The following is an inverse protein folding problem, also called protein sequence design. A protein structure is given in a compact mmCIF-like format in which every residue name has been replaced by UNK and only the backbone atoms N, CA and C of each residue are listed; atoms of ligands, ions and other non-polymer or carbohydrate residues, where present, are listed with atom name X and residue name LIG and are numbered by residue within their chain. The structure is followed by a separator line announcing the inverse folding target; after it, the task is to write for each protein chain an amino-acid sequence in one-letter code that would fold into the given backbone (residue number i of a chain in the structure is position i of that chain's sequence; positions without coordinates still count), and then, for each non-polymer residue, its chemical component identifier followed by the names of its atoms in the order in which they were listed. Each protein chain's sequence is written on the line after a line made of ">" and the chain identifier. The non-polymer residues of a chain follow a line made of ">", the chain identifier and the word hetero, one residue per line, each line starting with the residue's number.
data_IF_807054303551
#
_entry.id   IF_807054303551
#
_cell.length_a   1.000
_cell.length_b   1.000
_cell.length_c   1.000
_cell.angle_alpha   90.00
_cell.angle_beta   90.00
_cell.angle_gamma   90.00
#
_symmetry.space_group_name_H-M   'P 1'
#
loop_
_entity.id
_entity.type
_entity.pdbx_description
1 polymer ?
#
# COMPACT_ATOMS: atom_id res chain seq x y z
N UNK A 1 5.16 22.87 12.83
CA UNK A 1 5.69 21.01 11.72
C UNK A 1 5.18 21.28 10.82
N UNK A 2 5.51 22.01 10.07
CA UNK A 2 5.13 22.66 8.30
C UNK A 2 6.48 22.27 7.13
N UNK A 3 7.17 21.22 7.49
CA UNK A 3 8.22 21.08 6.70
C UNK A 3 8.37 19.64 6.59
N UNK A 4 8.75 18.98 5.50
CA UNK A 4 9.28 17.55 5.24
C UNK A 4 11.34 17.71 5.27
N UNK A 5 11.82 16.92 5.91
CA UNK A 5 13.11 16.43 6.14
C UNK A 5 13.40 14.98 5.40
N UNK A 6 13.98 15.18 4.62
CA UNK A 6 14.76 14.12 4.10
C UNK A 6 16.41 13.71 4.33
N UNK A 7 17.06 12.98 5.05
CA UNK A 7 18.62 12.67 4.88
C UNK A 7 18.89 11.37 4.87
N UNK A 8 19.55 11.06 3.79
CA UNK A 8 19.91 10.47 2.72
C UNK A 8 21.57 9.74 3.37
N UNK A 9 21.84 8.62 3.27
CA UNK A 9 23.24 7.96 3.51
C UNK A 9 23.31 7.58 2.24
N UNK A 10 24.36 7.27 1.68
CA UNK A 10 25.30 6.27 0.49
C UNK A 10 26.00 6.16 1.30
N UNK A 11 25.94 4.25 0.82
CA UNK A 11 26.75 3.34 1.40
C UNK A 11 27.61 2.93 0.04
N UNK A 12 28.57 2.85 -0.04
CA UNK A 12 29.10 2.29 -1.62
C UNK A 12 30.97 0.89 -0.84
N UNK A 13 30.24 -0.46 -0.86
CA UNK A 13 31.14 -1.36 -0.78
C UNK A 13 31.48 -1.87 -2.20
N UNK A 14 33.02 -2.07 -2.36
CA UNK A 14 33.93 -2.84 -3.47
C UNK A 14 34.43 -3.83 -2.51
N UNK A 15 34.03 -4.97 -3.25
CA UNK A 15 34.31 -6.48 -2.45
C UNK A 15 34.73 -7.20 -3.97
N UNK A 16 35.76 -8.32 -3.98
CA UNK A 16 36.25 -8.99 -4.33
C UNK A 16 35.23 -10.20 -4.78
N UNK A 17 34.52 -10.53 -5.95
CA UNK A 17 33.96 -12.21 -6.00
C UNK A 17 34.45 -12.87 -5.86
N UNK A 18 34.42 -13.73 -4.22
CA UNK A 18 34.76 -15.14 -4.61
C UNK A 18 33.87 -15.98 -5.57
N UNK A 19 34.30 -15.77 -6.56
CA UNK A 19 33.55 -17.13 -7.26
C UNK A 19 35.01 -18.06 -7.74
N UNK A 20 34.72 -19.21 -7.44
CA UNK A 20 35.44 -20.44 -7.65
C UNK A 20 35.80 -20.82 -9.09
N UNK A 21 35.88 -19.86 -10.09
CA UNK A 21 36.34 -19.41 -11.44
C UNK A 21 37.43 -18.32 -11.63
N UNK A 22 37.92 -18.49 -12.43
CA UNK A 22 39.73 -17.96 -12.74
C UNK A 22 39.23 -16.73 -13.23
N UNK A 23 39.41 -15.79 -12.38
CA UNK A 23 39.42 -14.23 -12.40
C UNK A 23 38.57 -13.61 -11.24
N UNK A 24 39.36 -13.14 -10.57
CA UNK A 24 38.86 -12.16 -9.13
C UNK A 24 38.29 -10.96 -9.87
N UNK A 25 37.10 -11.38 -9.47
CA UNK A 25 36.00 -9.55 -10.35
C UNK A 25 36.01 -8.70 -9.21
N UNK A 26 35.97 -7.53 -9.33
CA UNK A 26 35.51 -6.94 -8.37
C UNK A 26 34.09 -6.27 -8.71
N UNK A 27 33.55 -6.50 -7.58
CA UNK A 27 31.85 -6.05 -7.57
C UNK A 27 31.82 -5.12 -6.57
N UNK A 28 30.91 -3.75 -7.06
CA UNK A 28 30.79 -2.18 -6.03
C UNK A 28 29.46 -2.55 -6.13
N UNK A 29 28.82 -2.65 -4.64
CA UNK A 29 27.32 -3.13 -3.86
C UNK A 29 27.17 -1.31 -3.18
N UNK A 30 26.13 -0.84 -4.24
CA UNK A 30 25.48 0.20 -3.45
C UNK A 30 24.39 0.29 -2.49
N UNK A 31 24.24 1.11 -1.93
CA UNK A 31 22.85 1.16 -0.63
C UNK A 31 22.58 2.47 -0.44
N UNK A 32 21.57 2.81 -0.18
CA UNK A 32 20.97 4.11 -0.18
C UNK A 32 19.99 4.22 1.02
N UNK A 33 19.93 4.70 2.32
CA UNK A 33 18.83 4.92 3.37
C UNK A 33 18.37 6.21 3.44
N UNK A 34 17.13 6.42 3.37
CA UNK A 34 16.69 7.51 3.36
C UNK A 34 15.79 7.20 5.10
N UNK A 35 16.23 8.25 5.58
CA UNK A 35 15.58 8.70 7.00
C UNK A 35 14.47 10.20 6.57
N UNK A 36 13.36 9.91 6.79
CA UNK A 36 12.39 10.43 6.03
C UNK A 36 11.13 11.28 7.36
N UNK A 37 11.13 12.50 7.88
CA UNK A 37 10.48 13.22 9.26
C UNK A 37 9.23 14.01 7.88
N UNK A 38 8.42 13.44 8.23
CA UNK A 38 7.03 14.19 7.37
C UNK A 38 6.24 15.39 8.10
N UNK A 39 5.73 16.35 7.65
CA UNK A 39 5.37 17.50 7.88
C UNK A 39 4.13 16.87 8.69
N UNK A 40 3.36 17.11 9.76
CA UNK A 40 2.16 17.37 10.85
C UNK A 40 1.17 16.78 8.93
N UNK A 41 0.35 15.75 9.93
CA UNK A 41 -0.98 15.56 9.00
C UNK A 41 -2.12 15.83 9.25
N UNK A 42 -2.16 17.21 9.53
CA UNK A 42 -3.30 17.49 10.09
C UNK A 42 -3.93 18.76 9.24
N UNK A 43 -5.08 18.82 9.13
CA UNK A 43 -5.66 19.60 8.15
C UNK A 43 -5.75 21.22 8.36
N UNK A 44 -5.39 21.40 7.30
CA UNK A 44 -5.51 23.49 7.40
C UNK A 44 -6.63 23.87 7.75
N UNK A 45 -7.74 23.17 7.59
CA UNK A 45 -8.72 24.21 8.50
C UNK A 45 -9.19 24.29 9.80
N UNK A 46 -8.08 23.42 10.71
CA UNK A 46 -7.28 23.64 12.43
C UNK A 46 -6.31 25.13 12.80
N UNK A 47 -5.35 25.26 11.50
CA UNK A 47 -5.32 26.60 11.25
C UNK A 47 -5.85 27.86 11.26
N UNK A 48 -6.45 28.48 12.28
CA UNK A 48 -6.57 30.38 12.67
C UNK A 48 -5.79 30.75 11.48
N UNK A 49 -5.17 30.51 10.48
CA UNK A 49 -4.17 30.85 9.65
C UNK A 49 -4.86 31.61 8.43
N UNK A 50 -4.30 33.03 8.18
CA UNK A 50 -4.75 34.18 7.15
C UNK A 50 -4.24 34.19 6.11
N UNK A 51 -4.62 34.95 4.91
CA UNK A 51 -3.33 35.17 3.97
C UNK A 51 -2.28 34.04 3.94
N UNK A 52 -0.98 34.52 3.97
CA UNK A 52 0.26 33.76 3.11
C UNK A 52 0.53 32.53 3.90
N UNK A 53 0.38 32.53 5.14
CA UNK A 53 0.10 31.43 5.89
C UNK A 53 -0.99 30.54 5.09
N UNK A 54 -2.03 30.28 4.76
CA UNK A 54 -2.91 29.32 4.23
C UNK A 54 -1.96 29.09 2.73
N UNK A 55 -1.55 29.80 2.27
CA UNK A 55 -1.05 29.29 0.62
C UNK A 55 0.28 28.62 1.17
N UNK A 56 1.10 28.44 2.04
CA UNK A 56 2.10 27.84 2.74
C UNK A 56 1.67 26.77 3.08
N UNK A 57 0.89 26.55 4.23
CA UNK A 57 0.11 25.79 4.45
C UNK A 57 -0.72 24.26 3.32
N UNK A 58 -1.01 25.16 2.42
CA UNK A 58 -1.67 24.19 1.63
C UNK A 58 -0.42 23.67 0.61
N UNK A 59 0.79 24.29 0.02
CA UNK A 59 2.06 23.88 -0.33
C UNK A 59 2.10 22.46 0.21
N UNK A 60 2.67 23.05 1.91
CA UNK A 60 3.06 21.48 2.58
C UNK A 60 2.27 20.41 2.67
N UNK A 61 1.24 20.53 2.19
CA UNK A 61 -0.06 19.47 2.19
C UNK A 61 0.10 18.65 0.79
N UNK A 62 -0.04 19.48 -0.04
CA UNK A 62 0.31 19.20 -1.07
C UNK A 62 1.21 17.93 -1.26
N UNK A 63 2.41 17.84 -0.78
CA UNK A 63 3.00 16.64 -0.65
C UNK A 63 2.13 15.56 0.50
N UNK A 64 1.93 15.46 1.07
CA UNK A 64 1.08 14.57 2.29
C UNK A 64 0.02 13.95 1.10
N UNK A 65 -0.66 15.10 0.45
CA UNK A 65 -1.80 14.56 -0.41
C UNK A 65 -1.49 13.56 -1.64
N UNK A 66 -0.55 14.34 -1.82
CA UNK A 66 0.07 13.43 -3.35
C UNK A 66 0.45 11.97 -2.64
N UNK A 67 1.46 11.95 -1.81
CA UNK A 67 1.32 10.88 -0.84
C UNK A 67 1.09 9.84 -0.97
N UNK A 68 -0.71 10.07 -0.15
CA UNK A 68 -1.85 9.79 -0.36
C UNK A 68 -2.22 9.06 -1.32
N UNK A 69 -2.17 9.73 -2.35
CA UNK A 69 -2.60 9.63 -3.53
C UNK A 69 -1.97 8.07 -4.30
N UNK A 70 -0.32 8.37 -4.17
CA UNK A 70 0.41 7.38 -4.39
C UNK A 70 0.27 6.31 -3.59
N UNK A 71 0.29 6.01 -2.58
CA UNK A 71 -0.26 5.15 -1.78
C UNK A 71 -1.44 4.49 -1.86
N UNK A 72 -2.76 4.92 -2.53
CA UNK A 72 -3.72 4.69 -2.73
C UNK A 72 -3.83 4.07 -4.03
N UNK A 73 -3.16 4.36 -4.88
CA UNK A 73 -2.84 3.59 -6.54
C UNK A 73 -1.98 2.40 -6.72
N UNK A 74 -1.02 2.36 -5.44
CA UNK A 74 0.11 1.19 -5.10
C UNK A 74 -1.14 0.38 -4.50
N UNK A 75 -1.69 0.45 -3.45
CA UNK A 75 -2.56 -0.56 -2.96
C UNK A 75 -3.21 -1.68 -3.61
N UNK A 76 -4.22 -1.20 -4.66
CA UNK A 76 -4.90 -2.37 -5.18
C UNK A 76 -4.30 -3.40 -6.62
N UNK A 77 -3.57 -4.56 -6.16
CA UNK A 77 -3.36 -4.95 -7.17
C UNK A 77 -4.00 -4.97 -8.58
N UNK A 78 -5.22 -5.83 -8.48
CA UNK A 78 -6.86 -5.40 -9.50
C UNK A 78 -6.46 -3.69 -10.52
N UNK A 79 -6.41 -3.01 -9.49
CA UNK A 79 -5.99 -1.35 -10.57
C UNK A 79 -4.82 -1.32 -10.59
N UNK A 80 -3.79 -1.99 -10.04
CA UNK A 80 -2.54 -1.90 -10.94
C UNK A 80 -2.60 -1.95 -12.13
N UNK A 81 -3.51 -3.17 -12.45
CA UNK A 81 -3.83 -3.88 -13.85
C UNK A 81 -4.32 -2.68 -15.06
N UNK A 82 -4.91 -1.74 -14.31
CA UNK A 82 -6.15 -0.47 -15.33
C UNK A 82 -5.36 1.04 -15.14
N UNK A 83 -4.33 0.88 -13.88
CA UNK A 83 -3.72 2.36 -13.80
C UNK A 83 -2.35 2.22 -14.16
N UNK A 84 -2.42 2.58 -15.33
CA UNK A 84 -0.88 2.39 -16.19
C UNK A 84 0.07 3.58 -15.59
N UNK A 85 -0.75 4.62 -15.05
CA UNK A 85 0.29 5.72 -14.28
C UNK A 85 0.28 5.69 -12.83
N UNK A 86 1.59 5.65 -11.89
CA UNK A 86 1.28 6.06 -10.94
C UNK A 86 2.01 7.68 -10.09
N UNK A 87 1.06 8.51 -9.57
CA UNK A 87 1.45 9.87 -9.86
C UNK A 87 2.48 10.30 -9.10
N UNK A 88 3.62 9.97 -9.23
CA UNK A 88 4.66 10.38 -7.88
C UNK A 88 5.23 11.75 -8.94
N UNK A 89 4.73 12.68 -10.00
CA UNK A 89 5.33 13.38 -10.32
C UNK A 89 4.51 14.59 -9.69
N UNK A 90 3.33 14.27 -9.19
CA UNK A 90 2.40 15.86 -8.40
C UNK A 90 3.24 16.33 -7.02
N UNK A 91 4.15 16.35 -6.66
CA UNK A 91 5.26 16.53 -5.60
C UNK A 91 6.66 16.14 -5.67
N UNK A 92 7.20 17.13 -5.40
CA UNK A 92 9.07 17.20 -5.73
C UNK A 92 8.87 15.65 -4.44
N UNK A 93 8.55 15.44 -2.55
CA UNK A 93 8.42 14.76 -2.05
C UNK A 93 7.71 13.11 -2.52
N UNK A 94 6.93 13.08 -3.43
CA UNK A 94 6.94 11.62 -3.87
C UNK A 94 7.99 11.67 -5.03
N UNK A 95 8.60 12.22 -5.71
CA UNK A 95 9.50 11.97 -6.54
C UNK A 95 10.43 11.38 -6.38
N UNK A 96 10.89 12.16 -4.98
CA UNK A 96 12.30 12.00 -4.10
C UNK A 96 12.23 10.14 -3.66
N UNK A 97 11.09 9.55 -3.28
CA UNK A 97 10.62 8.71 -2.03
C UNK A 97 9.94 7.63 -3.47
N UNK A 98 10.05 7.78 -4.74
CA UNK A 98 9.73 7.10 -5.79
C UNK A 98 10.11 5.76 -5.46
N UNK A 99 11.29 5.72 -5.55
CA UNK A 99 12.33 4.31 -5.33
C UNK A 99 11.90 3.78 -3.86
N UNK A 100 11.21 4.24 -2.96
CA UNK A 100 11.22 3.78 -1.18
C UNK A 100 9.30 3.51 -1.57
N UNK A 101 8.68 3.89 -2.62
CA UNK A 101 7.08 3.24 -2.99
C UNK A 101 6.74 2.28 -3.92
N UNK A 102 6.51 1.53 -3.78
CA UNK A 102 6.46 0.56 -5.01
C UNK A 102 8.02 0.22 -5.75
N UNK A 103 8.79 0.57 -5.36
CA UNK A 103 10.47 0.45 -6.23
C UNK A 103 11.48 -0.43 -5.83
N UNK A 104 12.86 0.15 -5.83
CA UNK A 104 13.73 -1.16 -5.36
C UNK A 104 14.28 -0.55 -3.85
N UNK A 105 13.78 -0.59 -2.71
CA UNK A 105 13.52 -0.49 -1.51
C UNK A 105 12.98 -1.03 -0.59
N UNK A 106 13.68 -1.03 1.22
CA UNK A 106 12.82 -2.00 2.12
C UNK A 106 12.63 -0.44 2.39
N UNK A 107 11.65 -0.64 2.91
CA UNK A 107 10.46 0.48 3.44
C UNK A 107 10.13 0.81 4.49
N UNK A 108 10.21 0.97 5.84
CA UNK A 108 9.45 0.79 6.69
C UNK A 108 8.64 2.62 7.49
N UNK A 109 7.40 2.38 7.44
CA UNK A 109 6.54 3.12 7.99
C UNK A 109 6.55 2.92 9.29
N UNK A 110 6.58 4.49 9.96
CA UNK A 110 6.03 4.50 11.87
C UNK A 110 5.07 5.51 11.74
N UNK A 111 4.41 4.83 12.22
CA UNK A 111 3.22 5.83 12.35
C UNK A 111 2.94 6.36 13.60
N UNK A 112 3.07 7.73 13.95
CA UNK A 112 3.08 8.54 15.60
C UNK A 112 1.40 9.00 15.71
N UNK A 113 0.75 8.25 16.67
CA UNK A 113 -0.16 9.13 17.13
C UNK A 113 -0.05 9.45 18.55
N UNK A 114 -1.50 10.36 18.87
CA UNK A 114 -1.30 10.64 19.99
C UNK A 114 -2.38 10.04 21.12
N UNK A 115 -2.20 9.97 22.24
CA UNK A 115 -3.03 9.11 23.00
C UNK A 115 -4.89 10.20 23.19
N UNK A 116 -4.25 11.50 23.25
CA UNK A 116 -5.41 12.60 23.83
C UNK A 116 -6.22 12.51 23.15
N UNK A 117 -7.42 12.34 23.77
CA UNK A 117 -8.79 12.23 23.53
C UNK A 117 -9.67 13.56 22.59
N UNK A 118 -8.60 14.70 22.44
CA UNK A 118 -9.01 15.13 21.46
C UNK A 118 -8.40 14.60 20.00
N UNK A 119 -7.48 14.32 19.70
CA UNK A 119 -7.17 13.70 18.79
C UNK A 119 -8.11 12.95 18.27
N UNK A 120 -8.73 11.56 19.24
CA UNK A 120 -9.61 10.73 18.35
C UNK A 120 -10.88 11.49 18.48
N UNK A 121 -11.19 12.43 19.32
CA UNK A 121 -12.46 13.05 18.81
C UNK A 121 -12.64 13.82 17.39
N UNK A 122 -11.60 14.40 16.81
CA UNK A 122 -11.25 15.01 15.99
C UNK A 122 -11.04 14.23 14.63
N UNK A 123 -10.63 12.46 15.01
CA UNK A 123 -10.25 11.14 13.75
C UNK A 123 -8.76 11.34 13.71
N UNK A 124 -8.09 12.53 13.80
CA UNK A 124 -6.50 12.33 12.58
C UNK A 124 -5.65 11.42 13.55
N UNK A 125 -5.97 10.54 14.32
CA UNK A 125 -5.52 9.05 14.92
C UNK A 125 -5.66 8.21 14.24
N UNK A 126 -7.15 8.29 13.84
CA UNK A 126 -8.09 7.42 12.66
C UNK A 126 -7.78 7.66 11.63
N UNK A 127 -7.42 8.85 10.87
CA UNK A 127 -6.81 8.85 9.26
C UNK A 127 -5.26 8.50 9.07
N UNK A 128 -4.89 8.93 10.58
CA UNK A 128 -3.27 7.99 10.44
C UNK A 128 -3.08 6.62 10.59
N UNK A 129 -3.97 6.42 11.73
CA UNK A 129 -4.02 4.89 10.82
C UNK A 129 -4.62 3.84 10.10
N UNK A 130 -5.67 4.33 9.10
CA UNK A 130 -6.01 4.37 7.91
C UNK A 130 -4.95 4.75 7.22
N UNK A 131 -4.31 5.54 7.24
CA UNK A 131 -3.04 5.72 5.84
C UNK A 131 -1.88 4.68 6.21
N UNK A 132 -1.84 4.40 7.74
CA UNK A 132 -0.61 3.07 7.43
C UNK A 132 -1.03 1.98 7.10
N UNK A 133 -2.45 1.51 7.14
CA UNK A 133 -2.82 0.35 7.08
C UNK A 133 -2.50 0.30 5.69
N UNK A 134 -3.30 1.79 4.48
CA UNK A 134 -3.32 1.64 3.19
C UNK A 134 -1.83 1.18 2.66
N UNK A 135 -0.56 1.66 3.64
CA UNK A 135 0.98 2.17 2.77
C UNK A 135 1.18 0.06 3.08
N UNK A 136 1.03 -0.31 4.22
CA UNK A 136 1.53 -1.81 4.59
C UNK A 136 1.12 -2.74 3.59
N UNK A 137 -0.17 -2.43 2.83
CA UNK A 137 -0.50 -3.18 1.59
C UNK A 137 0.93 -2.84 0.31
N UNK A 138 1.36 -2.05 0.21
CA UNK A 138 2.64 -1.46 -0.83
C UNK A 138 3.91 -2.75 -0.91
N UNK A 139 3.63 -3.50 -2.05
CA UNK A 139 4.64 -4.63 -2.68
C UNK A 139 5.54 -3.51 -3.11
N UNK A 140 7.01 -4.03 -2.68
CA UNK A 140 8.31 -2.99 -2.88
C UNK A 140 9.16 -4.24 -3.49
N UNK A 141 10.00 -4.21 -4.48
CA UNK A 141 10.73 -5.18 -4.99
C UNK A 141 12.05 -4.96 -4.92
N UNK A 142 12.86 -5.19 -3.68
CA UNK A 142 14.05 -4.87 -3.21
C UNK A 142 15.33 -5.94 -3.85
N UNK A 143 16.09 -5.60 -4.60
CA UNK A 143 17.18 -5.95 -4.93
C UNK A 143 17.97 -5.32 -5.08
N UNK A 144 19.53 -6.63 -4.83
CA UNK A 144 20.81 -5.78 -4.43
C UNK A 144 21.51 -5.05 -5.80
N UNK A 145 21.57 -4.13 -4.97
CA UNK A 145 22.59 -3.39 -6.46
C UNK A 145 23.91 -3.32 -6.77
N UNK A 146 24.40 -4.25 -7.28
CA UNK A 146 25.56 -4.61 -7.08
C UNK A 146 25.71 -4.84 -8.49
N UNK A 147 27.18 -3.87 -9.01
CA UNK A 147 27.57 -3.39 -10.19
C UNK A 147 28.84 -3.82 -10.55
N UNK A 148 29.20 -4.37 -11.53
CA UNK A 148 30.66 -4.35 -11.46
C UNK A 148 31.49 -3.21 -11.17
N UNK A 149 32.39 -3.38 -10.87
CA UNK A 149 33.66 -2.37 -10.74
C UNK A 149 34.14 -1.30 -12.10
N UNK A 150 33.44 -0.20 -12.21
CA UNK A 150 33.89 0.16 -13.63
C UNK A 150 32.59 0.55 -14.65
N UNK A 151 31.62 -0.15 -14.14
CA UNK A 151 30.57 0.21 -15.11
C UNK A 151 30.20 1.60 -14.72
N UNK A 152 30.43 2.51 -13.92
CA UNK A 152 30.19 3.53 -13.56
C UNK A 152 31.15 4.53 -13.95
N UNK A 153 32.08 4.35 -14.65
CA UNK A 153 33.62 4.88 -15.17
C UNK A 153 33.32 4.53 -16.77
N UNK A 154 33.02 6.06 -17.26
CA UNK A 154 32.80 6.13 -18.69
C UNK A 154 33.98 5.37 -19.10
N UNK A 155 35.03 6.14 -18.80
CA UNK A 155 36.66 5.78 -19.54
C UNK A 155 36.38 4.27 -20.13
N UNK A 156 36.43 3.42 -18.75
CA UNK A 156 36.32 2.24 -18.42
C UNK A 156 35.36 1.20 -19.39
N UNK A 157 34.13 2.05 -19.53
CA UNK A 157 33.21 1.89 -20.35
C UNK A 157 33.64 1.16 -22.11
N UNK A 158 33.76 2.77 -22.26
CA UNK A 158 35.00 2.85 -23.75
C UNK A 158 35.71 2.25 -23.74
N UNK A 159 37.12 1.64 -23.25
CA UNK A 159 38.41 1.18 -22.89
C UNK A 159 37.29 -0.16 -23.39
N UNK A 160 36.38 -0.64 -22.68
CA UNK A 160 35.93 -1.88 -22.92
C UNK A 160 35.27 -2.39 -24.33
N UNK A 161 34.36 -1.53 -24.79
CA UNK A 161 33.73 -1.35 -25.78
C UNK A 161 35.05 -1.45 -26.87
N UNK A 162 35.85 -1.04 -27.15
CA UNK A 162 37.08 -0.81 -27.96
C UNK A 162 37.82 -2.10 -27.41
N UNK A 163 37.68 -3.19 -26.88
CA UNK A 163 38.41 -4.04 -26.37
C UNK A 163 37.26 -5.51 -27.39
N UNK A 164 36.20 -5.20 -26.75
CA UNK A 164 35.52 -6.47 -27.18
C UNK A 164 35.29 -6.16 -29.20
N UNK A 165 35.01 -4.82 -29.27
CA UNK A 165 34.68 -4.29 -30.73
C UNK A 165 36.29 -5.48 -31.51
N UNK A 166 37.47 -5.06 -30.87
CA UNK A 166 38.29 -5.86 -31.79
C UNK A 166 38.73 -6.98 -31.48
N UNK A 167 38.15 -7.70 -30.59
CA UNK A 167 37.78 -9.33 -30.16
C UNK A 167 36.97 -10.07 -31.35
N UNK A 168 36.08 -9.36 -31.51
CA UNK A 168 34.57 -9.60 -32.57
C UNK A 168 35.41 -8.99 -34.05
N UNK A 169 36.29 -8.46 -34.31
CA UNK A 169 37.10 -8.66 -35.37
C UNK A 169 37.73 -9.22 -35.26
N UNK A 170 38.60 -9.90 -34.74
CA UNK A 170 39.31 -10.90 -34.37
C UNK A 170 38.61 -12.52 -35.02
N UNK A 171 37.66 -12.63 -34.33
CA UNK A 171 36.68 -13.60 -34.58
C UNK A 171 35.74 -13.81 -35.42
N UNK A 172 35.48 -12.55 -36.33
CA UNK A 172 34.82 -13.01 -37.52
C UNK A 172 35.92 -12.72 -38.70
N UNK A 173 36.89 -12.87 -38.21
CA UNK A 173 38.67 -12.59 -38.85
C UNK A 173 38.81 -14.04 -39.09
N UNK A 174 38.76 -14.84 -37.96
CA UNK A 174 39.31 -16.18 -37.06
C UNK A 174 38.10 -17.52 -37.87
N UNK A 175 37.13 -16.78 -38.71
CA UNK A 175 36.41 -17.56 -39.68
C UNK A 175 35.41 -18.73 -39.26
N UNK A 176 35.66 -18.69 -38.03
CA UNK A 176 34.74 -20.60 -37.00
C UNK A 176 32.97 -20.02 -37.29
N UNK A 177 32.60 -18.48 -37.89
CA UNK A 177 31.27 -18.04 -37.87
C UNK A 177 30.99 -18.90 -39.66
N UNK A 178 32.44 -18.82 -40.34
CA UNK A 178 31.92 -19.42 -41.94
C UNK A 178 32.09 -21.14 -41.70
N UNK A 179 32.51 -21.71 -40.76
CA UNK A 179 32.60 -22.98 -40.48
C UNK A 179 31.82 -23.76 -40.07
N UNK A 180 30.69 -23.01 -39.15
CA UNK A 180 29.52 -23.79 -38.99
C UNK A 180 28.60 -23.31 -39.57
N UNK A 181 28.71 -22.11 -40.61
CA UNK A 181 27.86 -21.72 -41.66
C UNK A 181 27.67 -22.75 -42.82
N UNK A 182 28.65 -22.96 -43.34
CA UNK A 182 28.94 -24.49 -44.38
C UNK A 182 28.59 -25.26 -44.21
N UNK A 183 28.72 -25.65 -42.44
CA UNK A 183 28.51 -27.12 -42.06
C UNK A 183 26.82 -27.53 -42.07
N UNK A 184 25.84 -26.22 -41.80
CA UNK A 184 24.76 -26.29 -41.86
C UNK A 184 24.32 -26.29 -43.36
N UNK A 185 24.99 -25.77 -44.50
CA UNK A 185 24.21 -25.88 -45.69
C UNK A 185 24.38 -27.21 -46.29
N UNK A 186 25.53 -27.78 -45.95
CA UNK A 186 25.45 -29.49 -46.73
C UNK A 186 24.82 -30.68 -46.02
N UNK A 187 24.30 -29.91 -44.86
CA UNK A 187 23.08 -30.79 -44.44
C UNK A 187 21.47 -30.52 -45.38
N UNK A 188 21.60 -29.48 -45.52
CA UNK A 188 20.19 -28.96 -46.16
C UNK A 188 20.39 -29.14 -47.30
N UNK A 189 21.22 -30.23 -48.20
CA UNK A 189 21.11 -30.68 -49.44
C UNK A 189 21.36 -31.66 -49.89
N UNK A 190 20.67 -32.75 -48.88
CA UNK A 190 20.10 -34.37 -48.92
C UNK A 190 18.76 -34.53 -49.39
N UNK A 191 17.92 -33.34 -49.77
CA UNK A 191 16.86 -33.49 -50.46
C UNK A 191 16.64 -32.69 -51.64
N UNK A 192 16.65 -33.82 -52.73
CA UNK A 192 15.84 -33.96 -53.40
C UNK A 192 15.81 -35.06 -55.02
N UNK A 193 16.93 -36.02 -54.50
CA UNK A 193 16.66 -37.12 -55.64
C UNK A 193 16.83 -37.92 -55.06
N UNK A 194 16.03 -38.99 -54.78
CA UNK A 194 16.32 -40.62 -54.78
C UNK A 194 14.77 -41.60 -54.80
N UNK A 195 13.55 -41.41 -54.92
CA UNK A 195 12.70 -42.39 -54.67
C UNK A 195 13.19 -43.53 -55.86
N UNK A 196 13.28 -44.58 -55.18
CA UNK A 196 13.00 -46.56 -55.31
C UNK A 196 14.78 -46.47 -55.86
N UNK A 197 15.45 -47.35 -54.63
CA UNK A 197 15.95 -48.22 -54.76
C UNK A 197 16.22 -49.21 -52.99
N UNK A 198 15.28 -49.62 -52.57
CA UNK A 198 15.80 -50.42 -51.11
C UNK A 198 17.17 -51.22 -51.28
N UNK A 199 18.19 -50.22 -50.30
CA UNK A 199 18.84 -50.99 -49.22
C UNK A 199 19.29 -49.81 -48.46
N UNK A 200 18.07 -49.65 -47.01
CA UNK A 200 18.73 -48.83 -45.76
C UNK A 200 19.67 -49.55 -44.95
N UNK A 201 20.74 -49.25 -45.39
CA UNK A 201 22.01 -49.96 -44.52
C UNK A 201 21.37 -49.67 -42.92
N UNK A 202 22.48 -50.33 -41.99
CA UNK A 202 22.25 -50.62 -40.44
C UNK A 202 21.82 -49.30 -39.65
N UNK A 203 22.10 -47.95 -40.00
CA UNK A 203 22.20 -47.30 -39.45
C UNK A 203 20.75 -46.20 -39.45
N UNK A 204 19.77 -46.58 -40.16
CA UNK A 204 18.76 -45.92 -40.65
C UNK A 204 17.83 -46.72 -39.66
N UNK A 205 17.83 -47.89 -39.74
CA UNK A 205 16.99 -48.54 -39.07
C UNK A 205 17.28 -48.49 -37.18
N UNK A 206 18.51 -48.07 -37.28
CA UNK A 206 18.72 -47.74 -35.74
C UNK A 206 18.44 -46.53 -35.00
N UNK A 207 18.93 -45.86 -36.19
CA UNK A 207 18.01 -44.07 -35.96
C UNK A 207 16.66 -44.43 -35.35
N UNK A 208 15.44 -45.24 -36.38
CA UNK A 208 14.48 -45.39 -36.12
C UNK A 208 13.76 -45.98 -34.99
N UNK A 209 14.76 -46.85 -34.55
CA UNK A 209 14.58 -47.27 -33.28
C UNK A 209 14.80 -46.88 -31.96
N UNK A 210 15.84 -45.79 -32.13
CA UNK A 210 16.24 -44.87 -30.89
C UNK A 210 15.24 -43.95 -30.89
N UNK A 211 14.48 -43.44 -32.32
CA UNK A 211 13.33 -42.54 -32.19
C UNK A 211 12.20 -42.84 -31.24
N UNK A 212 11.89 -44.10 -31.89
CA UNK A 212 10.67 -44.87 -31.13
C UNK A 212 10.92 -44.92 -29.67
N UNK A 213 12.34 -45.34 -28.76
CA UNK A 213 12.46 -45.47 -27.94
C UNK A 213 12.39 -43.85 -27.22
N UNK A 214 13.04 -42.94 -27.44
CA UNK A 214 13.04 -41.49 -27.21
C UNK A 214 11.30 -41.16 -26.99
N UNK A 215 10.83 -41.36 -28.06
CA UNK A 215 9.06 -41.75 -28.05
C UNK A 215 8.46 -41.74 -26.81
N UNK A 216 8.70 -43.10 -26.00
CA UNK A 216 8.38 -43.93 -25.30
C UNK A 216 8.92 -43.42 -23.86
N UNK A 217 10.45 -42.75 -23.92
CA UNK A 217 10.57 -42.06 -22.94
C UNK A 217 10.23 -40.84 -22.17
N UNK A 218 9.34 -39.96 -22.98
CA UNK A 218 8.82 -38.71 -23.78
C UNK A 218 7.61 -38.86 -22.67
N UNK A 219 6.44 -40.06 -23.57
CA UNK A 219 5.38 -40.81 -23.29
C UNK A 219 5.26 -40.50 -21.57
N UNK A 220 6.56 -41.11 -21.02
CA UNK A 220 6.46 -42.15 -20.27
C UNK A 220 7.13 -40.55 -19.02
N UNK A 221 7.61 -39.65 -19.33
CA UNK A 221 7.39 -38.93 -18.74
C UNK A 221 6.92 -37.33 -18.53
N UNK A 222 5.90 -37.19 -19.17
CA UNK A 222 4.93 -36.63 -19.51
C UNK A 222 3.50 -37.57 -18.43
N UNK A 223 3.42 -38.60 -18.22
CA UNK A 223 2.89 -39.55 -17.15
C UNK A 223 3.19 -39.04 -15.79
N UNK A 224 4.45 -39.32 -15.65
CA UNK A 224 4.61 -39.39 -14.55
C UNK A 224 4.74 -37.70 -13.83
N UNK A 225 4.94 -36.61 -14.43
CA UNK A 225 4.74 -35.66 -14.14
C UNK A 225 3.31 -35.27 -14.13
N UNK A 226 2.38 -35.91 -14.73
CA UNK A 226 0.67 -35.55 -14.45
C UNK A 226 0.44 -36.36 -13.31
N UNK A 227 1.10 -37.28 -12.83
CA UNK A 227 0.95 -37.78 -11.66
C UNK A 227 1.23 -37.71 -10.83
N UNK A 228 2.55 -36.58 -10.61
CA UNK A 228 3.23 -35.86 -9.73
C UNK A 228 2.65 -34.61 -9.49
N UNK A 229 1.48 -33.96 -10.73
CA UNK A 229 0.57 -32.48 -10.45
C UNK A 229 -0.38 -33.12 -9.39
N UNK A 230 -1.30 -34.35 -9.90
CA UNK A 230 -2.29 -34.57 -9.48
C UNK A 230 -2.14 -34.99 -7.92
N UNK A 231 -1.08 -35.75 -7.63
CA UNK A 231 -0.50 -35.90 -5.51
C UNK A 231 -0.10 -34.61 -5.08
N UNK A 232 0.26 -33.14 -6.14
CA UNK A 232 0.47 -32.05 -5.17
C UNK A 232 -1.03 -31.43 -5.21
N UNK A 233 -1.70 -30.79 -6.09
CA UNK A 233 -3.03 -30.89 -6.18
C UNK A 233 -3.99 -31.20 -4.92
N UNK A 234 -4.04 -32.70 -4.61
CA UNK A 234 -4.73 -33.54 -3.73
C UNK A 234 -4.06 -33.44 -2.22
N UNK A 235 -3.17 -33.14 -2.17
CA UNK A 235 -1.80 -32.97 -0.85
C UNK A 235 -2.03 -31.06 -0.42
N UNK A 236 -2.13 -30.34 -1.58
CA UNK A 236 -2.13 -29.22 -1.11
C UNK A 236 -3.83 -28.49 -0.79
N UNK A 237 -4.83 -29.81 -1.20
CA UNK A 237 -5.83 -29.05 -1.06
C UNK A 237 -6.56 -29.89 0.55
N UNK A 238 -6.09 -30.91 0.89
CA UNK A 238 -6.37 -31.56 2.49
C UNK A 238 -5.28 -30.50 3.63
N UNK A 239 -4.54 -30.03 3.28
CA UNK A 239 -3.25 -29.70 3.76
C UNK A 239 -4.02 -27.52 4.37
N UNK A 240 -4.47 -27.47 3.17
CA UNK A 240 -5.02 -25.83 3.42
C UNK A 240 -6.69 -25.95 4.40
N UNK A 241 -7.24 -26.58 4.45
CA UNK A 241 -8.29 -26.92 4.88
C UNK A 241 -8.56 -27.05 6.34
N UNK A 242 -8.02 -27.90 6.93
CA UNK A 242 -7.89 -28.52 8.60
C UNK A 242 -7.33 -27.55 9.20
N UNK A 243 -6.12 -27.53 8.71
CA UNK A 243 -5.06 -26.22 9.38
C UNK A 243 -5.45 -24.60 9.66
N UNK A 244 -6.26 -24.12 8.40
CA UNK A 244 -6.93 -22.73 8.56
C UNK A 244 -8.25 -22.79 9.46
N UNK A 245 -8.94 -23.59 9.19
CA UNK A 245 -10.11 -23.99 10.22
C UNK A 245 -9.96 -24.12 11.52
N UNK A 246 -8.68 -24.65 12.26
CA UNK A 246 -8.53 -24.28 13.35
C UNK A 246 -7.63 -23.87 13.97
N UNK A 247 -7.47 -22.75 12.95
CA UNK A 247 -6.34 -21.44 13.53
C UNK A 247 -7.46 -20.48 13.32
N UNK A 248 -8.94 -20.64 13.17
CA UNK A 248 -9.24 -19.37 12.77
C UNK A 248 -10.76 -19.24 13.82
N UNK A 249 -10.93 -20.48 13.97
CA UNK A 249 -12.32 -20.63 14.87
C UNK A 249 -12.08 -20.23 16.26
N UNK A 250 -10.77 -19.90 16.91
CA UNK A 250 -10.88 -19.25 18.62
C UNK A 250 -11.24 -17.80 17.94
N UNK A 251 -10.36 -17.30 17.04
CA UNK A 251 -10.85 -15.97 16.40
C UNK A 251 -12.08 -15.44 16.19
N UNK A 252 -12.49 -16.21 15.48
CA UNK A 252 -13.67 -15.87 15.22
C UNK A 252 -14.76 -15.66 16.92
N UNK A 253 -14.64 -17.11 17.48
CA UNK A 253 -15.37 -17.19 18.38
C UNK A 253 -14.86 -15.96 19.27
N UNK A 254 -14.16 -15.55 19.70
CA UNK A 254 -13.75 -14.26 20.25
C UNK A 254 -14.02 -13.03 20.07
N UNK A 255 -14.26 -13.09 18.03
CA UNK A 255 -15.07 -11.71 17.59
C UNK A 255 -16.69 -11.88 18.10
N UNK A 256 -17.20 -12.99 18.14
CA UNK A 256 -18.67 -13.25 18.55
C UNK A 256 -18.57 -13.15 20.06
N UNK A 257 -17.67 -13.00 20.75
CA UNK A 257 -17.93 -12.55 22.08
C UNK A 257 -17.83 -11.63 22.27
N UNK A 258 -16.77 -10.30 21.54
CA UNK A 258 -16.83 -8.85 21.69
C UNK A 258 -18.12 -8.64 21.38
N UNK A 259 -18.51 -8.98 20.33
CA UNK A 259 -20.24 -8.49 19.56
C UNK A 259 -21.43 -8.56 20.04
N UNK A 260 -21.45 -9.90 21.02
CA UNK A 260 -21.95 -10.17 21.64
C UNK A 260 -22.23 -8.87 23.40
N UNK A 261 -21.46 -8.95 23.77
CA UNK A 261 -20.66 -7.67 24.94
C UNK A 261 -20.70 -6.78 24.05
N UNK A 262 -20.54 -6.12 23.38
CA UNK A 262 -20.87 -4.74 22.78
C UNK A 262 -22.25 -4.73 22.15
N UNK A 263 -22.96 -5.04 22.23
CA UNK A 263 -24.55 -5.49 21.69
C UNK A 263 -25.06 -5.34 23.39
N UNK A 264 -24.47 -6.39 24.21
CA UNK A 264 -25.40 -5.89 25.08
C UNK A 264 -25.34 -4.63 26.06
N UNK A 265 -24.14 -3.69 25.66
CA UNK A 265 -23.66 -1.84 26.10
C UNK A 265 -24.36 -1.80 25.74
N UNK A 266 -24.85 -1.73 24.53
CA UNK A 266 -25.51 -0.70 23.52
C UNK A 266 -26.91 -0.74 23.93
N UNK A 267 -27.72 -2.30 24.41
CA UNK A 267 -28.54 -1.95 24.81
C UNK A 267 -28.51 -1.23 26.28
N UNK A 268 -28.35 -1.29 26.97
CA UNK A 268 -28.13 -1.05 28.49
C UNK A 268 -27.57 0.80 28.78
N UNK A 269 -27.01 1.30 27.65
CA UNK A 269 -27.10 2.91 27.47
C UNK A 269 -28.16 3.04 26.60
N UNK A 270 -28.84 2.47 25.53
CA UNK A 270 -30.11 2.64 24.78
C UNK A 270 -31.14 2.93 26.24
N UNK A 271 -31.18 2.03 27.46
CA UNK A 271 -32.35 2.29 28.21
C UNK A 271 -31.93 3.31 29.54
N UNK A 272 -30.62 3.25 29.34
CA UNK A 272 -30.17 4.54 30.35
C UNK A 272 -30.43 6.09 29.74
N UNK A 273 -30.45 6.11 28.56
CA UNK A 273 -30.56 7.58 27.77
C UNK A 273 -32.36 7.70 27.56
N UNK A 274 -32.82 6.81 27.31
CA UNK A 274 -34.76 6.56 27.81
C UNK A 274 -34.81 7.04 28.69
N UNK A 275 -34.61 6.81 29.78
CA UNK A 275 -34.50 7.09 31.28
C UNK A 275 -34.31 8.54 31.34
N UNK A 276 -33.04 8.84 31.47
CA UNK A 276 -32.74 10.14 30.65
C UNK A 276 -33.30 11.21 30.15
N UNK A 277 -34.63 10.60 29.08
CA UNK A 277 -35.07 11.30 28.06
C UNK A 277 -36.38 11.26 28.45
N UNK A 278 -36.92 10.48 29.41
CA UNK A 278 -38.45 10.54 30.05
C UNK A 278 -38.26 11.67 31.93
N UNK A 279 -36.70 11.60 32.22
CA UNK A 279 -36.51 12.61 33.26
C UNK A 279 -36.69 14.21 32.85
N UNK A 280 -35.83 14.50 31.65
CA UNK A 280 -35.82 15.62 30.93
C UNK A 280 -37.36 15.86 30.64
N UNK A 281 -38.33 15.31 30.06
CA UNK A 281 -39.52 15.61 28.96
C UNK A 281 -40.69 15.97 30.98
N UNK A 282 -40.00 15.33 31.99
CA UNK A 282 -40.90 15.46 33.07
C UNK A 282 -40.56 16.86 33.90
N UNK A 283 -39.31 17.12 33.97
CA UNK A 283 -38.20 18.97 34.54
C UNK A 283 -38.94 19.58 33.43
N UNK A 284 -39.24 19.20 31.98
CA UNK A 284 -39.99 20.36 30.98
C UNK A 284 -41.75 20.39 31.25
N UNK A 285 -42.04 19.71 31.60
CA UNK A 285 -43.55 20.05 32.06
C UNK A 285 -43.65 20.08 32.88
N UNK A 286 -42.53 20.29 34.64
CA UNK A 286 -43.06 21.19 35.33
C UNK A 286 -42.14 22.20 35.42
N UNK A 287 -40.91 22.77 34.85
CA UNK A 287 -40.57 23.49 34.16
C UNK A 287 -42.06 24.68 33.48
N UNK A 288 -42.68 24.85 32.50
CA UNK A 288 -43.75 24.82 31.64
C UNK A 288 -45.09 25.33 32.80
N UNK A 289 -45.38 24.56 33.71
CA UNK A 289 -46.68 24.51 34.85
C UNK A 289 -45.85 26.17 35.73
N UNK A 290 -44.67 25.80 36.38
CA UNK A 290 -44.49 26.65 36.87
C UNK A 290 -44.32 28.19 36.41
N UNK A 291 -43.71 28.20 34.68
CA UNK A 291 -43.86 29.05 34.57
C UNK A 291 -45.52 29.71 34.32
N UNK A 292 -46.29 28.84 33.96
CA UNK A 292 -47.97 29.48 33.69
C UNK A 292 -48.30 30.20 34.77
N UNK A 293 -47.65 29.78 36.31
CA UNK A 293 -48.29 30.06 37.82
C UNK A 293 -47.30 31.36 37.90
N UNK A 294 -46.43 31.24 37.33
CA UNK A 294 -45.53 32.63 37.36
C UNK A 294 -46.56 34.15 36.89
N UNK A 295 -46.58 33.48 35.75
CA UNK A 295 -47.09 34.59 34.52
C UNK A 295 -48.43 34.98 35.28
N UNK A 296 -49.55 34.07 35.75
CA UNK A 296 -50.74 34.32 36.04
C UNK A 296 -50.33 35.21 37.65
N UNK A 297 -49.65 35.18 38.79
CA UNK A 297 -49.40 35.74 39.38
C UNK A 297 -48.76 37.10 39.08
N UNK A 298 -48.17 36.95 38.18
CA UNK A 298 -47.62 38.54 37.49
C UNK A 298 -48.77 39.52 37.37
N UNK A 299 -49.60 38.84 36.71
CA UNK A 299 -50.83 39.33 35.85
C UNK A 299 -51.76 40.09 36.96
N UNK A 300 -52.03 38.76 38.40
CA UNK A 300 -52.64 39.10 39.31
C UNK A 300 -52.19 40.42 40.42
N UNK A 301 -50.77 40.32 40.34
CA UNK A 301 -50.18 41.70 40.77
C UNK A 301 -50.22 43.19 39.94
N UNK A 302 -49.92 42.81 38.88
CA UNK A 302 -50.73 44.01 38.33
C UNK A 302 -51.83 44.44 38.23
N UNK A 303 -52.80 43.54 38.50
CA UNK A 303 -54.46 44.07 38.49
C UNK A 303 -54.12 44.92 39.74
N UNK A 304 -53.54 44.02 41.10
CA UNK A 304 -54.02 44.74 42.63
C UNK A 304 -53.12 46.42 42.63
N UNK A 305 -51.89 46.24 41.76
CA UNK A 305 -51.26 48.04 41.49
C UNK A 305 -52.19 48.46 40.68
N UNK A 306 -52.69 48.42 39.87
CA UNK A 306 -53.55 49.16 39.41
C UNK A 306 -54.82 49.43 40.28
N UNK A 307 -55.52 48.91 40.86
CA UNK A 307 -56.18 49.08 42.19
C UNK A 307 -55.91 49.83 43.16
N UNK A 308 -54.66 49.34 43.43
CA UNK A 308 -53.96 50.51 44.71
C UNK A 308 -53.78 51.70 44.47
N UNK A 309 -53.66 52.11 42.79
CA UNK A 309 -53.53 53.12 41.92
C UNK A 309 -54.34 54.55 42.34
N UNK A 310 -55.79 53.58 41.92
CA UNK A 310 -56.93 53.89 41.64
C UNK A 310 -57.52 54.48 43.21
N UNK A 311 -56.88 53.55 44.08
CA UNK A 311 -57.27 54.01 45.55
C UNK A 311 -56.78 55.39 46.07
N UNK A 312 -55.56 55.17 46.13
CA UNK A 312 -54.36 55.77 46.30
C UNK A 312 -54.97 57.43 45.89
N UNK A 313 -55.55 57.81 44.51
CA UNK A 313 -55.80 58.58 43.75
C UNK A 313 -57.02 59.53 44.04
N UNK A 314 -58.13 58.41 44.21
CA UNK A 314 -59.17 58.56 45.15
C UNK A 314 -58.93 59.02 46.57
N UNK A 315 -58.16 58.71 47.08
CA UNK A 315 -57.88 59.49 48.78
C UNK A 315 -57.49 60.84 48.77
N UNK A 316 -56.21 60.77 47.58
CA UNK A 316 -56.02 62.13 47.47
C UNK A 316 -56.80 63.15 47.16
N UNK A 317 -58.01 62.66 46.01
CA UNK A 317 -59.09 63.70 45.82
C UNK A 317 -59.97 64.43 47.14
N UNK A 318 -59.84 63.63 47.62
CA UNK A 318 -61.01 63.57 48.94
C UNK A 318 -60.25 63.99 50.36
N UNK A 319 -58.67 63.77 50.48
CA UNK A 319 -57.71 65.12 50.97
C UNK A 319 -57.99 66.26 51.07
N UNK A 320 -58.12 66.78 49.30
CA UNK A 320 -58.47 68.18 48.76
C UNK A 320 -59.35 68.74 49.10
N UNK A 321 -60.59 68.01 49.30
CA UNK A 321 -62.01 68.87 49.44
C UNK A 321 -61.66 68.99 50.96
#
# INVERSE_FOLDING_TARGET
>A
SKSHAIFSIHFTQCKLSSSNQVGSKWITVTSKFHFVDLAGSERLKRTSAIGDQIKEGISINLGLHALGNVISALRDPAKAKTVTHIPYRDSKLTRLLQDSLGGNAHTLMVACVSPTEYNIKVNETLNTLKYANRARNIKNRAQVNATEAGWEDVDYLQSLVLKLRKELANLKASGLVAELSSSFRTLSSIDEEGASRGDGGPNYLALKDSFTELQAKYAKALSDLTQAQSNFKTVLGTIHQSSFEDMIQPVVEEYKKSITALESQLALTKAALAHSEQSMTELEGKLSHEQLINENQSNLLAELKGWLSRLVERESHNKSY
#
